data_IF_790503988999
#
_entry.id   IF_790503988999
#
_cell.length_a   1.000
_cell.length_b   1.000
_cell.length_c   1.000
_cell.angle_alpha   90.00
_cell.angle_beta   90.00
_cell.angle_gamma   90.00
#
_symmetry.space_group_name_H-M   'P 1'
#
loop_
_entity.id
_entity.type
_entity.pdbx_description
1 polymer ?
#
# COMPACT_ATOMS: atom_id res chain seq x y z
N UNK A 1 -10.30 -17.75 27.40
CA UNK A 1 -10.84 -17.10 26.48
C UNK A 1 -10.84 -15.76 26.22
N UNK A 2 -10.86 -15.35 24.81
CA UNK A 2 -10.74 -13.87 24.29
C UNK A 2 -11.86 -13.13 25.09
N UNK A 3 -11.27 -11.81 25.70
CA UNK A 3 -12.01 -10.96 26.63
C UNK A 3 -12.51 -9.72 25.29
N UNK A 4 -13.55 -9.83 24.87
CA UNK A 4 -14.14 -9.26 23.64
C UNK A 4 -14.27 -7.90 25.05
N UNK A 5 -14.17 -6.62 24.39
CA UNK A 5 -14.38 -5.47 25.00
C UNK A 5 -16.15 -5.37 25.02
N UNK A 6 -16.76 -5.29 26.29
CA UNK A 6 -17.94 -4.77 26.01
C UNK A 6 -17.96 -3.95 26.63
N UNK A 7 -19.32 -3.02 26.05
CA UNK A 7 -19.54 -1.12 26.62
C UNK A 7 -21.02 -1.24 27.09
N UNK A 8 -20.66 -0.48 28.47
CA UNK A 8 -21.83 -0.59 29.43
C UNK A 8 -23.12 -0.36 28.13
N UNK A 9 -24.19 -1.05 28.94
CA UNK A 9 -25.51 -0.62 28.70
C UNK A 9 -26.41 0.58 29.08
N UNK A 10 -27.55 0.94 28.82
CA UNK A 10 -28.07 1.79 29.18
C UNK A 10 -28.84 1.44 30.35
N UNK A 11 -28.75 0.13 30.72
CA UNK A 11 -29.59 -0.61 31.74
C UNK A 11 -28.87 -0.42 33.06
N UNK A 12 -27.40 -1.03 32.47
CA UNK A 12 -25.91 -1.15 33.79
C UNK A 12 -26.11 0.28 34.26
N UNK A 13 -25.92 1.33 33.36
CA UNK A 13 -26.06 2.74 34.21
C UNK A 13 -26.98 3.35 34.63
N UNK A 14 -28.19 3.03 34.90
CA UNK A 14 -29.05 3.12 35.62
C UNK A 14 -28.87 2.55 36.94
N UNK A 15 -28.59 0.83 36.86
CA UNK A 15 -28.16 0.22 37.74
C UNK A 15 -26.82 1.33 39.22
N UNK A 16 -26.32 1.52 38.08
CA UNK A 16 -24.90 2.01 38.71
C UNK A 16 -25.40 3.23 39.30
N UNK A 17 -26.04 4.37 38.75
CA UNK A 17 -26.83 5.35 39.54
C UNK A 17 -27.36 4.78 40.98
N UNK A 18 -28.32 3.99 41.01
CA UNK A 18 -29.10 3.33 41.98
C UNK A 18 -28.01 2.76 43.22
N UNK A 19 -27.19 2.08 43.19
CA UNK A 19 -26.53 1.35 43.42
C UNK A 19 -25.31 2.22 44.11
N UNK A 20 -24.89 3.73 43.60
CA UNK A 20 -23.92 4.55 43.69
C UNK A 20 -24.78 5.48 45.03
N UNK A 21 -25.92 5.62 44.96
CA UNK A 21 -26.85 6.35 45.29
C UNK A 21 -27.24 5.57 46.63
N UNK A 22 -26.98 4.56 47.11
CA UNK A 22 -27.41 3.84 48.36
C UNK A 22 -25.96 3.55 49.02
N UNK A 23 -24.84 4.02 48.78
CA UNK A 23 -23.63 4.08 49.57
C UNK A 23 -22.91 2.61 49.57
N UNK A 24 -23.38 2.05 48.19
CA UNK A 24 -22.77 0.50 47.77
C UNK A 24 -21.14 1.33 47.94
N UNK A 25 -20.18 0.31 47.77
CA UNK A 25 -18.35 0.48 47.18
C UNK A 25 -18.73 0.44 45.59
N UNK A 26 -17.86 0.70 45.01
CA UNK A 26 -17.55 0.16 43.91
C UNK A 26 -16.76 -0.57 43.41
N UNK A 27 -16.21 -1.94 44.28
CA UNK A 27 -16.18 -3.41 44.06
C UNK A 27 -17.84 -3.85 43.84
N UNK A 28 -18.40 -3.91 45.00
CA UNK A 28 -19.45 -3.92 44.97
C UNK A 28 -20.50 -3.86 43.77
N UNK A 29 -20.50 -2.84 43.43
CA UNK A 29 -21.13 -2.52 42.47
C UNK A 29 -20.84 -2.83 41.08
N UNK A 30 -19.22 -3.36 40.64
CA UNK A 30 -19.11 -4.30 39.93
C UNK A 30 -19.44 -5.69 39.89
N UNK A 31 -19.35 -6.29 40.95
CA UNK A 31 -19.67 -7.99 41.35
C UNK A 31 -21.14 -8.10 41.23
N UNK A 32 -21.94 -7.24 41.47
CA UNK A 32 -23.63 -6.82 40.84
C UNK A 32 -24.19 -7.19 39.53
N UNK A 33 -22.98 -6.37 38.88
CA UNK A 33 -23.13 -6.12 37.77
C UNK A 33 -21.83 -7.10 36.38
N UNK A 34 -21.22 -7.44 37.36
CA UNK A 34 -20.18 -8.57 36.57
C UNK A 34 -19.49 -7.77 35.23
N UNK A 35 -18.87 -6.72 36.07
CA UNK A 35 -18.06 -5.77 35.31
C UNK A 35 -16.80 -5.25 36.73
N UNK A 36 -15.56 -5.20 36.17
CA UNK A 36 -14.43 -4.90 36.93
C UNK A 36 -14.98 -3.33 37.64
N UNK A 37 -14.42 -3.27 38.53
CA UNK A 37 -14.79 -1.96 39.61
C UNK A 37 -13.92 -0.83 38.95
N UNK A 38 -12.99 -1.09 38.62
CA UNK A 38 -12.22 0.17 37.29
C UNK A 38 -13.31 0.50 36.45
N UNK A 39 -13.73 -0.22 35.62
CA UNK A 39 -15.19 -0.21 35.09
C UNK A 39 -16.15 0.88 35.37
N UNK A 40 -16.76 0.52 36.64
CA UNK A 40 -17.58 1.48 37.21
C UNK A 40 -16.85 3.07 37.51
N UNK A 41 -15.96 2.65 38.09
CA UNK A 41 -14.69 3.92 38.46
C UNK A 41 -14.55 4.98 37.21
N UNK A 42 -14.32 4.40 36.33
CA UNK A 42 -13.79 5.17 34.89
C UNK A 42 -15.19 5.46 34.48
N UNK A 43 -16.53 4.94 34.38
CA UNK A 43 -17.43 5.46 33.90
C UNK A 43 -18.14 6.60 34.69
N UNK A 44 -18.09 6.62 36.30
CA UNK A 44 -18.60 8.04 36.85
C UNK A 44 -17.54 8.89 36.73
N UNK A 45 -16.20 9.19 36.37
CA UNK A 45 -15.21 9.89 36.30
C UNK A 45 -15.41 10.43 35.06
N UNK A 46 -15.90 9.37 33.76
CA UNK A 46 -15.88 9.88 32.08
C UNK A 46 -17.22 10.74 32.17
N UNK A 47 -18.08 10.07 32.40
CA UNK A 47 -19.70 10.26 32.02
C UNK A 47 -20.37 11.08 33.14
N UNK A 48 -19.58 11.82 34.10
CA UNK A 48 -20.57 12.42 35.10
C UNK A 48 -20.80 13.82 34.32
N UNK A 49 -21.59 14.86 34.52
CA UNK A 49 -21.64 16.19 34.02
C UNK A 49 -20.51 17.27 34.89
N UNK A 50 -20.49 18.21 34.37
CA UNK A 50 -19.93 19.22 34.51
C UNK A 50 -19.21 19.55 36.05
N UNK A 51 -20.53 19.51 36.89
CA UNK A 51 -20.51 19.55 38.09
C UNK A 51 -20.60 18.28 39.18
N UNK A 52 -19.84 17.40 38.42
CA UNK A 52 -19.44 16.00 39.26
C UNK A 52 -21.00 15.17 39.28
N UNK A 53 -22.31 15.58 39.13
CA UNK A 53 -23.44 14.47 39.28
C UNK A 53 -23.46 14.01 38.00
N UNK A 54 -23.57 12.51 38.79
CA UNK A 54 -23.51 11.23 37.57
C UNK A 54 -25.22 10.72 37.07
N UNK A 55 -25.72 11.52 36.21
CA UNK A 55 -26.76 11.46 35.29
C UNK A 55 -26.98 10.02 34.21
N UNK A 56 -27.35 8.77 34.51
CA UNK A 56 -27.58 7.53 33.34
C UNK A 56 -27.67 8.43 31.85
N UNK A 57 -28.85 9.06 31.69
CA UNK A 57 -29.29 9.28 30.47
C UNK A 57 -28.44 10.06 30.02
N UNK A 58 -27.72 11.12 30.71
CA UNK A 58 -26.57 11.73 29.87
C UNK A 58 -25.16 11.22 30.35
N UNK A 59 -25.20 10.07 30.36
CA UNK A 59 -24.16 9.48 30.51
C UNK A 59 -24.00 8.34 29.53
N UNK A 60 -24.99 8.00 28.78
CA UNK A 60 -25.66 7.15 27.32
C UNK A 60 -25.44 8.50 26.15
N UNK A 61 -25.73 9.34 26.53
CA UNK A 61 -25.62 10.39 25.56
C UNK A 61 -24.47 11.01 24.83
N UNK A 62 -23.39 11.33 26.13
CA UNK A 62 -22.06 11.18 25.86
C UNK A 62 -21.32 10.08 25.36
N UNK A 63 -21.87 8.76 25.94
CA UNK A 63 -20.73 7.89 25.48
C UNK A 63 -21.08 7.28 23.79
N UNK A 64 -22.62 7.55 23.38
CA UNK A 64 -22.92 7.73 21.89
C UNK A 64 -22.07 9.01 20.81
N UNK A 65 -22.29 10.31 22.23
CA UNK A 65 -21.61 11.08 20.82
C UNK A 65 -19.92 10.87 20.81
N UNK A 66 -19.59 10.29 21.41
CA UNK A 66 -18.02 9.65 21.22
C UNK A 66 -17.91 8.49 20.13
N UNK A 67 -18.94 7.59 20.31
CA UNK A 67 -19.01 6.67 19.83
C UNK A 67 -19.67 7.28 18.21
N UNK A 68 -19.99 8.16 18.17
CA UNK A 68 -20.85 9.07 16.43
C UNK A 68 -19.38 9.63 16.13
N UNK A 69 -18.51 10.23 16.99
CA UNK A 69 -16.79 11.07 16.54
C UNK A 69 -16.43 9.97 15.89
N UNK A 70 -16.16 8.73 16.31
CA UNK A 70 -15.60 7.44 15.28
C UNK A 70 -16.57 6.87 14.57
N UNK A 71 -17.64 7.41 14.42
CA UNK A 71 -18.36 6.85 13.03
C UNK A 71 -18.74 7.24 11.60
N UNK A 72 -18.23 8.82 11.59
CA UNK A 72 -18.16 9.32 10.21
C UNK A 72 -16.72 9.68 9.52
N UNK A 73 -16.77 9.06 8.34
CA UNK A 73 -15.86 9.71 7.41
C UNK A 73 -15.94 11.01 7.35
N UNK A 74 -15.42 12.02 8.09
CA UNK A 74 -16.04 13.59 7.53
C UNK A 74 -15.03 14.01 6.61
N UNK A 75 -14.08 12.80 6.15
CA UNK A 75 -12.80 13.28 5.27
C UNK A 75 -13.19 12.71 3.65
N UNK A 76 -13.94 11.91 3.63
CA UNK A 76 -14.39 11.48 2.20
C UNK A 76 -15.59 11.84 1.93
N UNK A 77 -16.21 12.46 0.77
CA UNK A 77 -17.51 12.94 0.90
C UNK A 77 -17.74 12.27 -0.56
N UNK A 78 -19.03 11.78 -1.10
CA UNK A 78 -19.79 11.38 -2.43
C UNK A 78 -19.11 12.51 -3.51
N UNK A 79 -18.77 13.67 -3.51
CA UNK A 79 -18.20 14.70 -4.39
C UNK A 79 -16.53 14.11 -4.44
N UNK A 80 -16.07 13.83 -3.60
CA UNK A 80 -14.53 13.37 -3.71
C UNK A 80 -14.68 11.85 -4.48
N UNK A 81 -15.47 10.87 -4.01
CA UNK A 81 -15.58 9.24 -4.66
C UNK A 81 -15.42 9.93 -6.18
N UNK A 82 -17.00 10.67 -6.86
CA UNK A 82 -17.39 10.89 -8.13
C UNK A 82 -15.92 11.47 -8.31
N UNK A 83 -15.19 12.35 -8.08
CA UNK A 83 -14.06 12.75 -8.78
C UNK A 83 -13.00 11.61 -8.58
N UNK A 84 -12.93 10.70 -7.86
CA UNK A 84 -11.81 9.52 -8.09
C UNK A 84 -12.41 8.87 -8.75
N UNK A 85 -13.53 8.02 -8.96
CA UNK A 85 -13.86 7.34 -10.00
C UNK A 85 -13.35 8.04 -11.85
N UNK A 86 -13.78 9.50 -11.80
CA UNK A 86 -13.34 10.38 -13.40
C UNK A 86 -12.34 10.19 -13.81
N UNK A 87 -11.31 10.28 -12.54
CA UNK A 87 -9.81 10.60 -13.03
C UNK A 87 -9.43 9.24 -12.71
N UNK A 88 -9.65 7.86 -12.12
CA UNK A 88 -9.54 6.92 -12.09
C UNK A 88 -9.67 6.14 -13.11
N UNK A 89 -11.04 5.74 -14.17
CA UNK A 89 -11.53 5.05 -14.91
C UNK A 89 -11.17 5.74 -16.28
N UNK A 90 -11.70 7.52 -16.47
CA UNK A 90 -11.62 8.00 -18.02
C UNK A 90 -10.22 8.31 -18.20
N UNK A 91 -9.16 9.07 -17.11
CA UNK A 91 -7.81 9.00 -17.53
C UNK A 91 -6.25 8.08 -16.81
N UNK A 92 -7.05 7.33 -16.22
CA UNK A 92 -5.86 5.91 -15.48
C UNK A 92 -4.66 7.03 -14.58
N UNK A 93 -5.68 7.96 -13.90
CA UNK A 93 -4.34 8.80 -13.06
C UNK A 93 -4.30 7.62 -11.90
N UNK A 94 -2.84 7.74 -11.53
CA UNK A 94 -2.80 7.03 -9.84
C UNK A 94 -3.27 8.06 -8.68
N UNK A 95 -3.22 7.55 -7.82
CA UNK A 95 -4.08 8.08 -6.77
C UNK A 95 -3.36 9.03 -6.45
N UNK A 96 -1.96 9.38 -6.49
CA UNK A 96 -0.96 10.00 -5.95
C UNK A 96 -0.97 11.64 -7.02
N UNK A 97 -0.95 11.02 -8.37
CA UNK A 97 -1.82 11.90 -9.36
C UNK A 97 -3.16 12.60 -9.17
N UNK A 98 -3.73 12.06 -8.45
CA UNK A 98 -5.17 12.59 -8.35
C UNK A 98 -5.43 13.61 -7.52
N UNK A 99 -4.45 13.16 -6.43
CA UNK A 99 -3.96 14.18 -4.86
C UNK A 99 -3.37 15.25 -5.72
N UNK A 100 -1.99 15.02 -6.27
CA UNK A 100 -0.73 15.92 -6.89
C UNK A 100 -2.39 17.17 -7.30
N UNK A 101 -3.03 16.67 -8.31
CA UNK A 101 -4.13 17.71 -8.86
C UNK A 101 -5.22 18.51 -8.37
N UNK A 102 -5.49 17.77 -7.37
CA UNK A 102 -6.33 18.25 -6.17
C UNK A 102 -5.40 18.92 -5.67
N UNK A 103 -4.34 19.39 -5.13
CA UNK A 103 -3.56 20.14 -4.19
C UNK A 103 -3.18 21.52 -5.28
N UNK A 104 -2.98 20.84 -6.55
CA UNK A 104 -2.41 21.99 -7.22
C UNK A 104 -3.70 22.89 -7.77
N UNK A 105 -4.62 22.64 -8.04
CA UNK A 105 -6.40 23.40 -7.83
C UNK A 105 -6.98 23.71 -6.70
N UNK A 106 -6.80 23.65 -5.65
CA UNK A 106 -7.20 23.84 -4.34
C UNK A 106 -8.21 22.88 -3.97
N UNK A 107 -8.35 21.73 -4.71
CA UNK A 107 -9.88 21.17 -4.94
C UNK A 107 -9.37 20.11 -3.29
N UNK A 108 -10.40 20.31 -2.23
CA UNK A 108 -10.75 19.67 -1.21
C UNK A 108 -10.47 18.00 -1.44
N UNK A 109 -9.50 16.93 -1.09
CA UNK A 109 -9.20 15.90 -1.35
C UNK A 109 -8.49 15.18 0.34
N UNK A 110 -8.77 14.15 0.17
CA UNK A 110 -8.35 13.04 0.70
C UNK A 110 -6.83 12.81 0.71
N UNK A 111 -6.06 12.15 1.39
CA UNK A 111 -4.21 11.62 1.13
C UNK A 111 -4.81 10.49 0.29
N UNK A 112 -3.33 10.33 -0.73
CA UNK A 112 -3.78 9.56 -1.64
C UNK A 112 -3.61 7.86 -1.06
N UNK A 113 -3.04 7.64 0.13
CA UNK A 113 -3.23 6.64 0.81
C UNK A 113 -4.30 6.35 1.50
N UNK A 114 -5.46 7.05 1.49
CA UNK A 114 -6.91 7.00 1.89
C UNK A 114 -7.74 6.64 0.69
N UNK A 115 -7.33 7.24 -0.79
CA UNK A 115 -7.65 6.92 -2.02
C UNK A 115 -7.04 5.42 -2.07
N UNK A 116 -6.06 4.96 -1.78
CA UNK A 116 -5.64 3.24 -2.07
C UNK A 116 -6.76 2.47 -1.30
N UNK A 117 -7.04 2.74 -0.15
CA UNK A 117 -8.06 2.30 0.68
C UNK A 117 -9.11 2.20 0.15
N UNK A 118 -9.77 3.08 -0.51
CA UNK A 118 -11.27 2.86 -0.89
C UNK A 118 -10.82 2.30 -1.74
N UNK A 119 -10.29 1.93 -2.65
CA UNK A 119 -10.25 1.37 -3.98
C UNK A 119 -10.13 -0.08 -3.43
N UNK A 120 -8.93 -0.70 -2.56
CA UNK A 120 -9.15 -1.83 -1.79
C UNK A 120 -10.10 -2.46 -1.32
N UNK A 121 -11.04 -1.27 -0.43
CA UNK A 121 -12.25 -1.27 0.46
C UNK A 121 -13.30 -2.11 -0.66
N UNK A 122 -13.04 -1.13 -2.09
CA UNK A 122 -14.02 -1.70 -3.10
C UNK A 122 -13.51 -3.20 -4.22
N UNK A 123 -12.31 -3.60 -3.95
CA UNK A 123 -11.99 -4.92 -4.46
C UNK A 123 -12.55 -5.78 -3.47
N UNK A 124 -12.33 -5.77 -2.19
CA UNK A 124 -12.91 -6.44 -1.09
C UNK A 124 -14.72 -6.86 -1.29
N UNK A 125 -15.11 -5.73 -1.36
CA UNK A 125 -16.20 -5.68 -1.81
C UNK A 125 -16.75 -6.47 -3.23
N UNK A 126 -16.08 -6.65 -3.97
CA UNK A 126 -16.22 -7.49 -5.07
C UNK A 126 -15.71 -6.29 -6.52
N UNK A 127 -15.68 -5.23 -6.56
CA UNK A 127 -15.37 -3.73 -7.13
C UNK A 127 -14.53 -4.14 -8.47
N UNK A 128 -14.46 -3.46 -9.17
CA UNK A 128 -12.96 -3.08 -10.39
C UNK A 128 -12.41 -1.89 -10.19
N UNK A 129 -12.58 -1.09 -9.36
CA UNK A 129 -11.52 0.16 -9.46
C UNK A 129 -9.84 -0.05 -9.14
N UNK A 130 -9.35 -1.47 -8.88
CA UNK A 130 -8.21 -1.80 -8.78
C UNK A 130 -7.57 -1.95 -10.30
N UNK A 131 -8.40 -2.17 -10.89
CA UNK A 131 -7.57 -2.65 -12.50
C UNK A 131 -7.58 -1.32 -13.49
N UNK A 132 -8.04 -0.31 -12.39
CA UNK A 132 -7.67 1.23 -13.40
C UNK A 132 -6.20 1.89 -13.16
N UNK A 133 -5.69 0.88 -11.82
CA UNK A 133 -4.10 1.03 -11.47
C UNK A 133 -3.13 0.66 -12.05
N UNK A 134 -2.42 1.77 -13.00
CA UNK A 134 -1.55 1.51 -13.42
C UNK A 134 -0.35 0.24 -13.41
N UNK A 135 0.15 0.16 -11.89
CA UNK A 135 0.37 -1.01 -11.33
C UNK A 135 -0.32 -1.61 -10.41
N UNK A 136 -0.85 -3.38 -11.32
CA UNK A 136 -1.00 -4.28 -10.04
C UNK A 136 -0.20 -4.60 -9.26
N UNK A 137 -1.13 -4.61 -8.34
CA UNK A 137 -0.28 -4.81 -6.66
C UNK A 137 1.64 -5.33 -6.75
N UNK A 138 2.16 -4.97 -7.20
CA UNK A 138 3.83 -5.56 -7.13
C UNK A 138 3.48 -5.90 -5.48
N UNK A 139 3.33 -7.61 -5.03
CA UNK A 139 4.37 -7.84 -3.92
C UNK A 139 5.54 -7.11 -3.68
N UNK A 140 5.53 -6.53 -2.86
CA UNK A 140 7.05 -6.07 -2.62
C UNK A 140 8.16 -7.57 -2.48
N UNK A 141 8.65 -7.48 -3.51
CA UNK A 141 9.79 -8.32 -3.48
C UNK A 141 10.20 -7.83 -2.59
N UNK A 142 10.76 -9.01 -1.28
CA UNK A 142 11.68 -9.04 -0.48
C UNK A 142 12.84 -8.35 -1.20
N UNK A 143 13.73 -7.66 -0.30
CA UNK A 143 15.24 -7.44 -0.79
C UNK A 143 15.75 -8.19 0.13
N UNK A 144 15.95 -9.44 -0.62
CA UNK A 144 17.56 -10.44 -0.23
C UNK A 144 18.30 -9.28 -0.54
N UNK A 145 19.25 -9.47 0.41
CA UNK A 145 20.84 -8.10 0.68
C UNK A 145 20.74 -7.97 -0.51
N UNK A 146 21.06 -6.73 -0.57
CA UNK A 146 22.33 -5.95 -1.54
C UNK A 146 23.05 -7.14 -1.55
N UNK A 147 23.32 -7.76 -2.23
CA UNK A 147 24.34 -8.77 -3.13
C UNK A 147 25.07 -7.35 -3.68
N UNK A 148 26.39 -7.49 -2.82
CA UNK A 148 27.63 -6.56 -3.88
C UNK A 148 27.49 -6.87 -5.43
N UNK A 149 27.31 -5.72 -6.26
CA UNK A 149 26.99 -5.54 -7.60
C UNK A 149 27.98 -6.87 -8.20
N UNK A 150 27.51 -7.99 -8.38
CA UNK A 150 28.84 -9.13 -8.60
C UNK A 150 28.92 -8.53 -10.07
N UNK A 151 30.69 -8.39 -10.04
CA UNK A 151 31.10 -8.48 -11.01
C UNK A 151 30.90 -7.00 -12.14
N UNK A 152 31.08 -5.96 -12.08
CA UNK A 152 31.01 -4.70 -13.30
C UNK A 152 32.36 -5.17 -13.89
N UNK A 153 32.22 -5.21 -15.10
CA UNK A 153 33.03 -5.56 -16.47
C UNK A 153 34.13 -4.78 -15.60
N UNK A 154 35.39 -4.78 -15.54
CA UNK A 154 36.43 -3.63 -15.21
C UNK A 154 36.36 -2.91 -16.72
N UNK A 155 36.60 -1.89 -17.17
CA UNK A 155 37.22 -0.94 -17.89
C UNK A 155 36.50 -1.17 -19.40
N UNK A 156 34.41 -1.21 -18.90
CA UNK A 156 33.70 -1.36 -19.97
C UNK A 156 33.71 -0.02 -20.16
N UNK A 157 33.49 0.23 -21.71
CA UNK A 157 32.99 1.46 -22.61
C UNK A 157 31.73 1.61 -22.43
N UNK A 158 31.06 2.68 -22.13
CA UNK A 158 29.50 2.78 -22.42
C UNK A 158 29.26 2.60 -23.53
N UNK A 159 28.16 2.08 -24.24
CA UNK A 159 27.01 2.43 -25.18
C UNK A 159 26.64 3.95 -25.57
N UNK A 160 26.80 4.36 -24.61
CA UNK A 160 26.70 6.27 -24.37
C UNK A 160 27.75 6.87 -24.69
N UNK A 161 28.92 6.24 -25.14
CA UNK A 161 30.12 6.60 -25.76
C UNK A 161 30.45 6.27 -27.29
N UNK A 162 29.51 5.81 -28.00
CA UNK A 162 29.50 5.08 -29.39
C UNK A 162 29.34 6.59 -30.23
N UNK A 163 30.30 6.55 -31.08
CA UNK A 163 30.14 7.31 -32.24
C UNK A 163 28.88 7.26 -33.18
N UNK A 164 28.65 8.87 -32.93
CA UNK A 164 27.41 8.80 -34.16
C UNK A 164 27.01 8.48 -35.27
N UNK A 165 28.47 7.84 -35.85
CA UNK A 165 28.64 7.28 -37.04
C UNK A 165 27.58 5.94 -37.07
N UNK A 166 27.72 5.36 -35.84
CA UNK A 166 27.53 4.05 -35.85
C UNK A 166 26.06 4.01 -35.45
N UNK A 167 25.76 4.79 -34.75
CA UNK A 167 23.95 4.99 -34.28
C UNK A 167 23.27 4.99 -35.48
N UNK A 168 23.90 6.51 -36.68
CA UNK A 168 23.01 6.56 -37.71
C UNK A 168 22.74 5.13 -38.61
N UNK A 169 23.46 4.20 -38.30
CA UNK A 169 23.84 2.74 -39.16
C UNK A 169 24.86 3.41 -40.45
N UNK A 170 25.67 4.81 -41.00
CA UNK A 170 26.28 5.45 -41.42
C UNK A 170 27.18 3.72 -42.30
N UNK A 171 28.30 3.62 -41.57
CA UNK A 171 29.59 2.85 -42.38
C UNK A 171 28.96 1.16 -41.86
N UNK A 172 29.59 0.12 -42.64
CA UNK A 172 29.66 -1.17 -42.16
C UNK A 172 30.75 -1.05 -41.27
N UNK A 173 30.99 -2.69 -40.74
CA UNK A 173 31.46 -3.23 -40.00
C UNK A 173 31.44 -3.12 -38.12
N UNK A 174 30.29 -2.10 -38.22
CA UNK A 174 29.87 -2.37 -36.67
C UNK A 174 29.41 -3.72 -36.26
N UNK A 175 30.32 -4.67 -35.29
CA UNK A 175 29.17 -5.53 -35.49
C UNK A 175 28.56 -5.93 -33.76
N UNK A 176 27.87 -5.75 -33.22
CA UNK A 176 26.84 -6.06 -31.87
C UNK A 176 26.99 -7.22 -31.20
N UNK A 177 27.49 -7.80 -30.56
CA UNK A 177 27.54 -9.05 -30.12
C UNK A 177 26.85 -9.37 -28.98
N UNK A 178 25.78 -10.15 -28.90
CA UNK A 178 24.89 -10.49 -28.07
C UNK A 178 24.81 -12.05 -27.51
N UNK A 179 24.29 -12.36 -26.50
CA UNK A 179 24.03 -13.81 -26.06
C UNK A 179 22.43 -13.91 -25.64
N UNK A 180 21.66 -14.91 -26.09
CA UNK A 180 20.59 -15.53 -25.88
C UNK A 180 20.70 -16.85 -25.07
N UNK A 181 20.39 -16.49 -24.04
CA UNK A 181 20.72 -17.98 -22.65
C UNK A 181 19.31 -18.65 -22.50
N UNK A 182 19.75 -20.36 -22.68
CA UNK A 182 18.28 -20.99 -22.72
C UNK A 182 18.09 -20.91 -20.87
N UNK A 183 17.12 -22.17 -21.14
CA UNK A 183 16.56 -22.56 -19.60
C UNK A 183 17.68 -23.00 -18.91
N UNK A 184 17.49 -22.50 -17.50
CA UNK A 184 18.47 -23.15 -16.39
C UNK A 184 19.98 -23.15 -16.77
N UNK A 185 20.32 -22.01 -17.57
CA UNK A 185 22.02 -21.65 -17.95
C UNK A 185 22.70 -22.90 -18.78
N UNK A 186 21.40 -23.75 -19.16
CA UNK A 186 22.43 -24.98 -19.98
C UNK A 186 22.77 -25.22 -21.49
N UNK A 187 23.07 -23.92 -21.63
CA UNK A 187 22.87 -23.44 -23.46
C UNK A 187 22.58 -22.14 -23.61
N UNK A 188 23.45 -21.99 -24.70
CA UNK A 188 23.63 -20.45 -25.03
C UNK A 188 23.25 -20.42 -26.59
N UNK A 189 22.50 -18.95 -26.99
CA UNK A 189 23.27 -18.90 -28.73
C UNK A 189 24.19 -17.40 -28.96
N UNK A 190 25.09 -17.55 -29.24
CA UNK A 190 25.80 -16.33 -29.85
C UNK A 190 25.03 -15.75 -30.52
N UNK A 191 24.72 -14.32 -30.90
CA UNK A 191 24.24 -13.59 -32.15
C UNK A 191 25.43 -11.87 -32.08
N UNK A 192 25.37 -12.54 -33.65
CA UNK A 192 26.67 -11.19 -33.98
C UNK A 192 25.89 -10.89 -35.27
N UNK A 193 25.97 -9.17 -34.73
CA UNK A 193 24.83 -8.38 -35.63
C UNK A 193 25.72 -7.31 -36.34
N UNK A 194 25.50 -7.14 -37.68
CA UNK A 194 25.95 -6.04 -38.30
C UNK A 194 25.13 -5.03 -38.80
N UNK A 195 25.37 -3.35 -38.04
CA UNK A 195 24.44 -2.59 -37.65
C UNK A 195 23.79 -1.98 -38.64
N UNK A 196 24.43 -1.67 -39.91
CA UNK A 196 24.28 -1.27 -40.96
C UNK A 196 22.99 -2.15 -41.87
N UNK A 197 23.55 -3.26 -42.43
CA UNK A 197 22.86 -4.37 -43.21
C UNK A 197 21.92 -5.43 -42.61
N UNK A 198 21.98 -5.14 -41.07
CA UNK A 198 21.71 -6.25 -39.91
C UNK A 198 21.40 -7.63 -40.27
N UNK A 199 23.18 -7.98 -41.10
CA UNK A 199 23.28 -9.27 -41.09
C UNK A 199 23.71 -9.69 -39.88
N UNK A 200 22.87 -11.29 -39.87
CA UNK A 200 23.00 -11.81 -38.68
C UNK A 200 23.95 -13.38 -38.85
N UNK A 201 24.75 -13.35 -37.85
CA UNK A 201 25.35 -14.51 -38.06
C UNK A 201 25.24 -15.30 -36.10
N UNK A 202 25.06 -16.61 -36.08
CA UNK A 202 24.48 -17.75 -34.87
C UNK A 202 25.41 -18.31 -34.70
N UNK A 203 25.68 -19.00 -33.60
CA UNK A 203 26.36 -19.60 -32.99
C UNK A 203 25.55 -20.35 -31.57
N UNK A 204 25.77 -21.68 -32.03
CA UNK A 204 25.01 -22.46 -30.85
C UNK A 204 26.36 -22.93 -29.65
N UNK A 205 26.35 -22.41 -28.42
CA UNK A 205 27.10 -22.57 -27.20
C UNK A 205 26.70 -23.74 -26.20
N UNK A 206 27.69 -24.32 -25.85
CA UNK A 206 27.44 -25.38 -24.96
C UNK A 206 27.40 -24.77 -23.53
N UNK A 207 26.95 -23.74 -23.19
CA UNK A 207 26.99 -22.81 -21.74
C UNK A 207 27.12 -21.53 -22.15
N UNK A 208 27.18 -20.86 -20.89
CA UNK A 208 27.36 -19.13 -20.80
C UNK A 208 28.81 -18.84 -19.73
N UNK A 209 29.79 -19.96 -20.08
CA UNK A 209 30.92 -20.08 -19.94
C UNK A 209 31.74 -18.61 -20.63
N UNK A 210 32.57 -17.84 -19.96
CA UNK A 210 33.20 -17.13 -21.03
C UNK A 210 34.37 -17.39 -21.97
N UNK A 211 34.83 -18.47 -21.45
CA UNK A 211 36.18 -19.22 -22.66
C UNK A 211 34.86 -19.87 -24.07
N UNK A 212 33.84 -20.19 -23.89
CA UNK A 212 33.25 -20.75 -25.22
C UNK A 212 32.98 -19.84 -25.94
N UNK A 213 32.75 -18.40 -25.36
CA UNK A 213 32.17 -17.19 -26.25
C UNK A 213 33.93 -16.41 -26.77
N UNK A 214 34.66 -16.62 -26.68
CA UNK A 214 35.97 -16.18 -26.63
C UNK A 214 36.04 -16.72 -27.88
N UNK A 215 36.44 -18.54 -27.29
CA UNK A 215 36.44 -19.35 -28.96
C UNK A 215 36.13 -19.10 -29.89
N UNK A 216 34.78 -18.20 -29.88
CA UNK A 216 33.31 -18.39 -30.95
C UNK A 216 33.62 -17.10 -31.50
N UNK A 217 34.62 -16.09 -30.87
CA UNK A 217 34.29 -14.64 -31.52
C UNK A 217 36.17 -14.77 -32.25
N UNK A 218 37.22 -14.88 -31.75
CA UNK A 218 38.40 -15.09 -32.20
C UNK A 218 38.89 -16.53 -33.07
#
# INVERSE_FOLDING_TARGET
MKKTYKHLTSIQRHQIKVLHKAGHSLSFIGDQLGIHKSTVSRELKRNARQWGSYDPVVAQQIANDRKERFARNRKFTLGMEKLIHEKLESQQWSPEQIKGYCNKHNIPMVSHQRIYQFIYQDKENGGQLYKNLRTGKKTRRRKYGRGKPNHMIKNRTSIDLRPMVVDNKERFGDWEIDTIVGKNNKGAILTVVERKSAFVLMVKLNGRKAEDLAKSTV
#
